data_IF_768922541799
#
_entry.id   IF_768922541799
#
_cell.length_a   1.000
_cell.length_b   1.000
_cell.length_c   1.000
_cell.angle_alpha   90.00
_cell.angle_beta   90.00
_cell.angle_gamma   90.00
#
_symmetry.space_group_name_H-M   'P 1'
#
loop_
_entity.id
_entity.type
_entity.pdbx_description
1 polymer ?
#
# COMPACT_ATOMS: atom_id res chain seq x y z
N UNK A 1 18.56 -5.92 -25.87
CA UNK A 1 17.80 -5.77 -25.08
C UNK A 1 16.47 -5.10 -24.59
N UNK A 2 15.11 -5.50 -24.04
CA UNK A 2 13.94 -4.94 -24.25
C UNK A 2 14.50 -4.08 -22.97
N UNK A 3 13.19 -3.18 -22.83
CA UNK A 3 12.81 -2.14 -22.22
C UNK A 3 12.57 -2.73 -20.79
N UNK A 4 11.83 -4.43 -20.76
CA UNK A 4 11.26 -4.94 -19.78
C UNK A 4 12.32 -5.63 -19.01
N UNK A 5 13.16 -5.95 -19.80
CA UNK A 5 14.56 -6.65 -19.26
C UNK A 5 15.53 -5.65 -19.00
N UNK A 6 15.65 -4.27 -18.99
CA UNK A 6 16.11 -3.99 -18.38
C UNK A 6 15.89 -2.84 -16.96
N UNK A 7 14.26 -3.39 -17.22
CA UNK A 7 13.43 -2.38 -16.31
C UNK A 7 13.47 -3.90 -14.85
N UNK A 8 13.41 -5.12 -15.45
CA UNK A 8 13.28 -6.19 -14.46
C UNK A 8 14.85 -6.06 -14.07
N UNK A 9 15.90 -5.72 -14.77
CA UNK A 9 17.31 -5.52 -14.07
C UNK A 9 17.14 -4.64 -13.12
N UNK A 10 16.94 -3.66 -13.35
CA UNK A 10 16.61 -2.46 -12.24
C UNK A 10 16.23 -2.75 -11.08
N UNK A 11 15.00 -3.17 -11.14
CA UNK A 11 13.84 -3.74 -10.07
C UNK A 11 14.63 -4.49 -9.50
N UNK A 12 15.43 -5.50 -9.47
CA UNK A 12 15.96 -6.38 -9.02
C UNK A 12 17.44 -6.07 -8.17
N UNK A 13 17.90 -5.03 -8.48
CA UNK A 13 19.08 -4.38 -8.31
C UNK A 13 18.33 -3.67 -6.86
N UNK A 14 17.30 -2.70 -7.14
CA UNK A 14 16.88 -2.06 -5.96
C UNK A 14 15.73 -2.71 -4.65
N UNK A 15 15.41 -3.74 -5.23
CA UNK A 15 14.83 -4.80 -4.33
C UNK A 15 15.52 -5.67 -3.33
N UNK A 16 16.71 -5.64 -3.26
CA UNK A 16 17.88 -6.45 -2.90
C UNK A 16 18.10 -5.64 -1.63
N UNK A 17 17.91 -4.06 -1.93
CA UNK A 17 18.52 -2.52 -1.26
C UNK A 17 17.83 -2.66 0.11
N UNK A 18 16.14 -3.21 -0.05
CA UNK A 18 15.22 -3.54 0.98
C UNK A 18 14.52 -4.90 1.45
N UNK A 19 15.46 -5.94 0.93
CA UNK A 19 15.24 -7.40 0.58
C UNK A 19 13.61 -7.78 0.84
N UNK A 20 13.09 -6.73 -0.58
CA UNK A 20 11.61 -7.34 -0.92
C UNK A 20 11.44 -9.07 -0.88
N UNK A 21 9.99 -9.43 -0.56
CA UNK A 21 10.10 -11.21 -0.32
C UNK A 21 9.45 -11.22 -1.99
N UNK A 22 10.15 -12.43 -2.33
CA UNK A 22 9.39 -13.16 -3.45
C UNK A 22 8.37 -12.86 -3.55
N UNK A 23 7.03 -13.05 -2.27
CA UNK A 23 5.48 -13.16 -2.94
C UNK A 23 5.24 -11.63 -3.34
N UNK A 24 5.79 -11.09 -2.63
CA UNK A 24 5.45 -9.29 -3.41
C UNK A 24 6.12 -9.00 -4.81
N UNK A 25 6.69 -9.92 -5.37
CA UNK A 25 7.39 -9.56 -6.84
C UNK A 25 6.65 -9.22 -7.88
N UNK A 26 6.58 -8.42 -8.24
CA UNK A 26 5.84 -8.69 -9.50
C UNK A 26 6.04 -9.58 -11.00
N UNK A 27 5.40 -9.90 -11.65
CA UNK A 27 5.81 -10.87 -13.14
C UNK A 27 6.62 -9.08 -14.14
N UNK A 28 7.75 -10.35 -14.50
CA UNK A 28 8.10 -9.25 -15.46
C UNK A 28 7.91 -9.97 -16.89
N UNK A 29 6.88 -9.54 -18.19
CA UNK A 29 6.78 -9.94 -19.11
C UNK A 29 5.14 -10.11 -19.46
N UNK A 30 4.95 -10.86 -20.25
CA UNK A 30 3.29 -11.49 -20.30
C UNK A 30 2.73 -12.51 -19.28
N UNK A 31 1.78 -12.30 -18.43
CA UNK A 31 1.49 -12.56 -17.90
C UNK A 31 -0.48 -12.95 -18.07
N UNK A 32 -0.96 -14.21 -17.61
CA UNK A 32 -2.43 -14.04 -17.96
C UNK A 32 -3.17 -12.81 -16.58
N UNK A 33 -2.44 -12.44 -15.91
CA UNK A 33 -2.89 -11.29 -14.76
C UNK A 33 -3.44 -11.64 -13.88
N UNK A 34 -3.22 -12.88 -13.63
CA UNK A 34 -4.13 -13.62 -12.14
C UNK A 34 -3.04 -13.79 -11.00
N UNK A 35 -3.59 -13.83 -9.94
CA UNK A 35 -2.78 -13.55 -8.73
C UNK A 35 -2.30 -13.04 -8.27
N UNK A 36 -1.11 -11.91 -9.15
CA UNK A 36 -0.01 -11.30 -8.65
C UNK A 36 0.21 -9.99 -10.00
N UNK A 37 0.09 -8.44 -9.98
CA UNK A 37 1.03 -7.72 -10.59
C UNK A 37 2.04 -7.70 -11.91
N UNK A 38 1.92 -7.52 -12.67
CA UNK A 38 2.69 -7.92 -14.17
C UNK A 38 2.81 -6.44 -14.29
N UNK A 39 4.23 -6.43 -15.37
CA UNK A 39 4.87 -5.49 -15.78
C UNK A 39 5.24 -5.83 -17.09
N UNK A 40 4.42 -4.93 -17.77
CA UNK A 40 5.08 -5.45 -19.37
C UNK A 40 5.05 -4.52 -20.51
N UNK A 41 5.30 -4.43 -21.68
CA UNK A 41 5.30 -3.11 -22.62
C UNK A 41 4.66 -3.52 -23.78
N UNK A 42 3.83 -2.80 -24.25
CA UNK A 42 2.50 -2.66 -25.57
C UNK A 42 3.78 -2.32 -26.80
N UNK A 43 2.84 -2.51 -28.02
CA UNK A 43 3.50 -2.44 -28.93
C UNK A 43 3.55 -1.12 -29.25
N UNK A 44 3.02 0.05 -28.60
CA UNK A 44 3.59 1.49 -28.70
C UNK A 44 4.56 1.61 -27.78
N UNK A 45 5.28 0.90 -27.30
CA UNK A 45 6.72 1.11 -26.21
C UNK A 45 6.10 1.75 -25.14
N UNK A 46 4.53 1.53 -24.50
CA UNK A 46 4.26 1.95 -23.18
C UNK A 46 4.43 1.10 -22.45
N UNK A 47 4.71 1.58 -20.71
CA UNK A 47 5.17 0.34 -20.00
C UNK A 47 3.75 0.27 -19.57
N UNK A 48 3.25 -0.83 -18.70
CA UNK A 48 2.40 -0.98 -18.42
C UNK A 48 2.49 -1.67 -16.79
N UNK A 49 1.96 -1.43 -15.44
CA UNK A 49 1.67 -1.65 -14.71
C UNK A 49 0.49 -2.49 -13.89
N UNK A 50 0.13 -3.62 -13.87
CA UNK A 50 -1.61 -3.63 -14.15
C UNK A 50 -1.37 -5.26 -13.52
N UNK A 51 -2.63 -5.50 -12.78
CA UNK A 51 -3.18 -6.39 -11.85
C UNK A 51 -4.72 -6.99 -12.02
N UNK A 52 -4.99 -8.22 -12.02
CA UNK A 52 -6.21 -8.80 -12.50
C UNK A 52 -7.12 -9.52 -10.98
N UNK A 53 -8.00 -8.86 -10.37
CA UNK A 53 -8.31 -10.04 -9.56
C UNK A 53 -9.97 -10.28 -9.81
N UNK A 54 -9.91 -12.27 -9.82
CA UNK A 54 -10.49 -12.69 -10.68
C UNK A 54 -11.35 -12.85 -11.99
N UNK A 55 -10.78 -12.64 -12.65
CA UNK A 55 -10.83 -11.93 -14.55
C UNK A 55 -11.30 -10.52 -14.57
N UNK A 56 -11.09 -9.75 -13.50
CA UNK A 56 -11.22 -8.13 -14.09
C UNK A 56 -9.76 -7.79 -13.76
N UNK A 57 -9.95 -6.60 -13.95
CA UNK A 57 -8.63 -5.64 -14.66
C UNK A 57 -8.89 -5.09 -12.85
N UNK A 58 -7.89 -5.14 -11.94
CA UNK A 58 -7.86 -4.26 -10.34
C UNK A 58 -7.19 -2.52 -10.81
N UNK A 59 -5.86 -2.99 -11.80
CA UNK A 59 -5.69 -1.64 -12.20
C UNK A 59 -4.98 -1.67 -13.27
N UNK A 60 -4.74 -0.97 -14.15
CA UNK A 60 -3.68 -0.58 -15.06
C UNK A 60 -3.51 0.36 -14.94
N UNK A 61 -1.73 0.76 -14.88
CA UNK A 61 -0.92 2.04 -14.61
C UNK A 61 -0.03 2.45 -15.75
N UNK A 62 -0.37 3.23 -16.91
CA UNK A 62 0.38 3.27 -18.03
C UNK A 62 1.38 4.85 -18.22
N UNK A 63 2.91 4.31 -18.25
CA UNK A 63 3.66 5.13 -18.24
C UNK A 63 4.65 4.77 -19.70
N UNK A 64 5.31 5.83 -20.14
CA UNK A 64 6.41 6.19 -20.79
C UNK A 64 7.65 5.82 -20.00
N UNK A 65 7.96 6.63 -19.03
CA UNK A 65 8.86 6.82 -18.03
C UNK A 65 9.32 5.66 -16.97
N UNK A 66 10.72 5.06 -16.81
CA UNK A 66 11.36 4.39 -16.39
C UNK A 66 11.34 4.67 -14.67
N UNK A 67 11.56 5.93 -14.18
CA UNK A 67 11.32 6.02 -12.60
C UNK A 67 10.34 6.26 -12.14
N UNK A 68 8.55 6.61 -13.03
CA UNK A 68 7.75 6.57 -12.41
C UNK A 68 6.92 4.94 -12.24
N UNK A 69 7.11 4.22 -13.33
CA UNK A 69 7.10 2.61 -12.92
C UNK A 69 7.46 2.01 -12.09
N UNK A 70 9.04 2.18 -11.86
CA UNK A 70 9.61 1.54 -10.64
C UNK A 70 9.05 2.21 -9.38
N UNK A 71 8.63 3.36 -9.37
CA UNK A 71 8.22 4.10 -8.17
C UNK A 71 6.92 3.69 -8.11
N UNK A 72 5.74 3.14 -8.59
CA UNK A 72 4.78 2.50 -8.66
C UNK A 72 4.86 1.40 -8.21
N UNK A 73 5.45 0.81 -8.66
CA UNK A 73 6.03 -0.49 -8.05
C UNK A 73 6.09 -1.12 -6.43
N UNK A 74 7.25 0.02 -6.59
CA UNK A 74 8.03 0.24 -5.09
C UNK A 74 6.94 0.65 -4.34
N UNK A 75 6.21 2.08 -4.70
CA UNK A 75 5.02 2.54 -3.71
C UNK A 75 4.21 1.23 -2.98
N UNK A 76 3.63 0.30 -4.17
CA UNK A 76 3.30 -1.04 -3.76
C UNK A 76 3.85 -2.03 -2.60
N UNK A 77 4.78 -2.32 -2.86
CA UNK A 77 5.78 -3.40 -2.35
C UNK A 77 5.53 -2.94 -0.83
N UNK A 78 6.47 -1.25 -1.11
CA UNK A 78 6.93 -1.33 0.23
C UNK A 78 5.38 -0.61 1.10
N UNK A 79 4.82 -0.59 0.87
CA UNK A 79 3.22 -0.31 1.75
C UNK A 79 2.76 -1.61 2.27
N UNK A 80 2.73 -2.84 1.38
CA UNK A 80 2.40 -4.09 1.80
C UNK A 80 3.98 -4.81 2.74
N UNK A 81 4.94 -4.22 2.59
CA UNK A 81 5.77 -4.55 3.93
C UNK A 81 5.42 -3.61 5.05
N UNK A 82 5.19 -2.37 4.73
CA UNK A 82 5.04 -1.72 6.02
C UNK A 82 3.80 -1.77 6.81
N UNK A 83 2.91 -2.79 6.38
CA UNK A 83 1.53 -3.36 7.05
C UNK A 83 1.80 -4.63 7.71
N UNK A 84 2.84 -5.50 6.68
CA UNK A 84 3.18 -6.56 7.44
C UNK A 84 4.30 -6.27 8.77
N UNK A 85 5.10 -5.36 8.54
CA UNK A 85 6.07 -4.84 9.62
C UNK A 85 5.23 -4.53 11.39
N UNK A 86 4.07 -3.40 10.42
CA UNK A 86 3.36 -2.73 11.67
C UNK A 86 2.35 -3.98 12.32
N UNK A 87 1.69 -4.77 11.87
CA UNK A 87 1.50 -6.12 12.54
C UNK A 87 2.18 -6.89 13.48
N UNK A 88 3.59 -6.86 12.95
CA UNK A 88 4.56 -7.71 13.78
C UNK A 88 5.48 -6.48 14.88
N UNK A 89 4.99 -5.23 15.06
CA UNK A 89 5.20 -4.73 16.14
C UNK A 89 4.07 -3.47 16.35
N UNK A 90 2.80 -4.08 16.42
CA UNK A 90 1.71 -3.45 16.61
C UNK A 90 1.94 -2.56 18.22
N UNK A 91 1.42 -1.55 18.31
CA UNK A 91 1.35 -0.76 19.78
C UNK A 91 -0.52 -0.90 19.61
N UNK A 92 -0.87 -1.60 20.45
CA UNK A 92 -2.30 -1.56 20.74
C UNK A 92 -3.08 -0.17 21.21
N UNK A 93 -4.12 -0.17 20.53
CA UNK A 93 -4.59 1.62 20.84
C UNK A 93 -4.09 2.24 20.34
N UNK A 94 -3.16 2.14 19.21
CA UNK A 94 -2.69 2.93 17.98
C UNK A 94 -2.96 3.13 16.83
N UNK A 95 -3.49 4.26 16.11
CA UNK A 95 -3.35 4.37 14.74
C UNK A 95 -2.56 3.60 14.07
N UNK A 96 -2.74 2.47 13.34
CA UNK A 96 -1.50 1.34 12.58
C UNK A 96 -1.23 2.33 11.86
N UNK A 97 -1.79 3.28 10.89
CA UNK A 97 -0.79 4.50 10.17
C UNK A 97 0.41 4.76 10.29
N UNK A 98 0.61 4.91 11.81
CA UNK A 98 1.74 5.74 12.32
C UNK A 98 3.03 5.14 11.97
N UNK A 99 2.93 3.26 12.01
CA UNK A 99 4.24 2.73 12.27
C UNK A 99 4.02 2.14 10.95
N UNK A 100 2.79 2.28 10.37
CA UNK A 100 3.16 1.59 8.80
C UNK A 100 3.73 3.11 7.49
N UNK A 101 2.84 4.48 7.87
CA UNK A 101 3.67 5.34 7.34
C UNK A 101 5.05 5.53 7.30
N UNK A 102 5.75 5.72 8.48
CA UNK A 102 7.22 5.80 8.61
C UNK A 102 7.67 4.56 7.74
N UNK A 103 7.64 3.76 8.03
CA UNK A 103 8.40 2.34 7.83
C UNK A 103 8.47 2.51 6.37
N UNK A 104 7.34 2.66 5.58
CA UNK A 104 7.12 2.90 4.33
C UNK A 104 7.92 4.39 3.92
N UNK A 105 7.75 5.02 4.48
CA UNK A 105 8.84 6.15 3.64
C UNK A 105 10.46 5.75 4.36
N UNK A 106 10.61 4.88 5.49
CA UNK A 106 12.25 4.76 5.73
C UNK A 106 12.69 3.38 4.02
N UNK A 107 11.73 2.58 3.80
CA UNK A 107 11.78 1.65 2.71
C UNK A 107 11.98 2.51 1.63
N UNK A 108 11.09 3.35 1.06
CA UNK A 108 11.00 4.35 -0.20
C UNK A 108 12.40 4.98 -0.23
N UNK A 109 12.72 5.91 0.94
CA UNK A 109 14.14 6.45 1.22
C UNK A 109 15.12 5.85 0.72
N UNK A 110 15.61 4.36 1.23
CA UNK A 110 16.57 3.71 1.07
C UNK A 110 16.95 3.15 -0.64
N UNK A 111 15.68 3.08 -0.83
CA UNK A 111 15.64 2.98 -2.72
C UNK A 111 16.39 3.90 -3.93
N UNK A 112 15.91 5.34 -3.20
CA UNK A 112 15.70 6.70 -3.75
C UNK A 112 15.12 7.60 -3.17
N UNK A 113 15.73 9.11 -2.68
CA UNK A 113 15.14 10.20 -1.83
C UNK A 113 14.22 10.78 -2.06
N UNK A 114 14.17 10.93 -3.45
CA UNK A 114 13.27 11.58 -4.44
C UNK A 114 11.71 10.85 -3.73
N UNK A 115 11.64 9.63 -4.35
CA UNK A 115 10.68 9.21 -3.68
C UNK A 115 10.16 8.60 -2.46
N UNK A 116 11.02 8.93 -1.11
CA UNK A 116 10.91 9.18 -0.16
C UNK A 116 9.49 10.34 0.60
N UNK A 117 10.66 11.61 -0.23
CA UNK A 117 9.46 12.74 -0.24
C UNK A 117 8.53 12.33 -1.23
N UNK A 118 8.41 12.07 -1.90
CA UNK A 118 7.26 11.48 -2.68
C UNK A 118 6.19 10.80 -1.92
N UNK A 119 6.47 9.98 -1.16
CA UNK A 119 5.76 9.02 -0.22
C UNK A 119 5.20 9.81 0.94
N UNK A 120 6.37 10.75 1.66
CA UNK A 120 5.99 11.36 2.58
C UNK A 120 4.90 12.41 2.69
N UNK A 121 4.92 13.38 1.12
CA UNK A 121 3.64 14.16 1.17
C UNK A 121 2.84 13.17 0.57
N UNK A 122 3.09 12.22 -0.18
CA UNK A 122 1.53 11.10 0.00
C UNK A 122 0.75 10.89 1.36
N UNK A 123 1.62 10.68 2.21
CA UNK A 123 0.89 10.44 3.57
C UNK A 123 0.33 11.84 3.89
N UNK A 124 1.19 12.86 3.68
CA UNK A 124 0.37 13.85 4.15
C UNK A 124 -0.43 14.57 4.33
N UNK A 125 -0.48 14.33 2.58
CA UNK A 125 -2.49 14.76 2.06
C UNK A 125 -3.31 13.62 2.67
N UNK A 126 -2.80 12.71 2.85
CA UNK A 126 -3.96 11.47 3.42
C UNK A 126 -4.49 11.88 4.14
N UNK A 127 -3.07 12.36 5.37
CA UNK A 127 -3.72 12.79 6.83
C UNK A 127 -4.59 14.11 7.08
N UNK A 128 -4.20 14.76 5.89
CA UNK A 128 -4.76 16.41 5.74
C UNK A 128 -6.68 16.09 5.49
N UNK A 129 -6.92 15.11 4.90
CA UNK A 129 -8.49 14.12 4.95
C UNK A 129 -8.74 13.18 5.71
N UNK A 130 -7.73 12.56 6.69
CA UNK A 130 -7.97 11.13 7.15
C UNK A 130 -6.79 11.12 8.72
N UNK A 131 -7.30 12.38 9.44
CA UNK A 131 -6.18 12.65 10.40
C UNK A 131 -5.61 10.99 11.11
N UNK A 132 -4.76 11.52 11.78
CA UNK A 132 -4.84 9.95 12.93
C UNK A 132 -6.07 9.66 13.84
N UNK A 133 -6.25 8.58 14.03
CA UNK A 133 -7.54 8.45 15.00
C UNK A 133 -6.79 7.13 15.91
N UNK A 134 -6.18 7.49 16.73
CA UNK A 134 -5.92 5.99 18.05
C UNK A 134 -6.92 5.59 18.35
N UNK A 135 -8.43 5.61 18.26
CA UNK A 135 -9.02 5.23 19.12
C UNK A 135 -10.46 4.58 17.98
N UNK A 136 -9.87 4.83 16.12
CA UNK A 136 -10.59 3.87 15.38
C UNK A 136 -10.84 2.44 15.80
N UNK A 137 -9.89 1.60 16.64
CA UNK A 137 -9.86 0.02 16.14
C UNK A 137 -10.75 -0.08 17.54
N UNK A 138 -10.84 0.64 18.46
CA UNK A 138 -11.29 0.60 19.91
C UNK A 138 -12.38 0.51 19.86
N UNK A 139 -13.24 1.87 18.43
CA UNK A 139 -14.37 2.03 18.42
C UNK A 139 -14.82 0.34 17.50
N UNK A 140 -14.15 0.64 16.51
CA UNK A 140 -14.70 -1.02 16.00
C UNK A 140 -14.79 -2.18 16.59
N UNK A 141 -13.89 -2.37 17.81
CA UNK A 141 -14.34 -3.21 18.89
C UNK A 141 -15.46 -3.04 19.68
N UNK A 142 -15.84 -1.81 20.20
CA UNK A 142 -17.17 -2.00 20.87
C UNK A 142 -18.06 -1.79 20.24
N UNK A 143 -18.17 -1.38 18.60
CA UNK A 143 -19.21 -1.36 18.16
C UNK A 143 -19.17 -2.93 17.83
N UNK A 144 -18.81 -3.92 17.66
CA UNK A 144 -19.32 -4.98 17.81
C UNK A 144 -19.83 -5.82 18.94
N UNK A 145 -19.08 -5.38 20.09
CA UNK A 145 -19.74 -5.73 21.46
C UNK A 145 -21.13 -5.36 21.34
N UNK A 146 -21.73 -3.90 20.88
CA UNK A 146 -22.95 -3.45 20.99
C UNK A 146 -23.83 -4.11 20.20
N UNK A 147 -23.52 -4.33 19.25
CA UNK A 147 -23.62 -5.06 17.90
C UNK A 147 -24.14 -7.00 18.63
N UNK A 148 -23.62 -7.24 19.27
CA UNK A 148 -23.76 -8.89 19.93
C UNK A 148 -24.98 -8.92 20.86
N UNK A 149 -24.80 -7.54 21.64
CA UNK A 149 -26.11 -7.02 22.43
C UNK A 149 -27.19 -6.64 22.13
N UNK A 150 -27.67 -6.69 20.72
CA UNK A 150 -28.55 -6.23 19.58
C UNK A 150 -28.72 -5.26 19.79
N UNK A 151 -27.96 -4.37 19.58
CA UNK A 151 -28.46 -2.63 19.06
C UNK A 151 -28.29 -2.52 17.75
N UNK A 152 -29.21 -1.29 17.70
CA UNK A 152 -29.59 -0.94 16.17
C UNK A 152 -28.10 0.26 15.99
N UNK A 153 -27.53 -0.14 14.38
CA UNK A 153 -26.87 0.78 14.27
C UNK A 153 -26.73 2.27 14.89
N UNK A 154 -27.48 3.28 14.38
CA UNK A 154 -27.61 4.27 14.91
C UNK A 154 -27.24 4.66 16.60
N UNK A 155 -27.95 3.63 17.23
CA UNK A 155 -27.49 3.55 18.14
C UNK A 155 -26.38 3.28 18.86
N UNK A 156 -25.72 2.32 17.77
CA UNK A 156 -24.36 1.82 18.42
C UNK A 156 -23.29 2.86 18.07
N UNK A 157 -23.48 3.53 16.33
CA UNK A 157 -22.70 4.79 16.54
C UNK A 157 -22.56 6.27 17.14
N UNK A 158 -23.71 6.35 17.78
CA UNK A 158 -23.80 7.22 19.04
C UNK A 158 -23.24 7.31 19.68
N UNK A 159 -23.14 5.35 20.44
CA UNK A 159 -22.11 5.43 21.73
C UNK A 159 -21.01 4.93 21.49
N UNK A 160 -20.38 5.00 20.50
CA UNK A 160 -19.45 4.81 19.95
C UNK A 160 -18.39 5.96 19.76
N UNK A 161 -19.00 6.84 19.18
CA UNK A 161 -18.55 8.20 19.03
C UNK A 161 -18.62 9.07 20.31
N UNK A 162 -19.94 8.80 21.14
CA UNK A 162 -20.01 9.38 22.48
C UNK A 162 -18.49 9.14 23.39
N UNK A 163 -18.45 7.63 23.59
CA UNK A 163 -17.39 7.02 23.88
C UNK A 163 -15.63 7.32 23.74
N UNK A 164 -15.52 7.49 22.75
CA UNK A 164 -14.49 7.58 21.65
C UNK A 164 -14.52 8.52 20.80
N UNK A 165 -14.38 9.59 21.21
CA UNK A 165 -14.59 10.54 20.22
C UNK A 165 -13.87 10.79 18.60
N UNK A 166 -13.85 11.40 17.68
CA UNK A 166 -12.92 11.68 16.82
C UNK A 166 -12.01 13.20 17.37
N UNK A 167 -10.96 13.07 17.13
CA UNK A 167 -10.18 14.04 17.42
C UNK A 167 -10.61 14.93 16.52
#
# INVERSE_FOLDING_TARGET
MSQIQLLEREFNRLSKKISVPERLKPSFGPSDYDEKPCVFEDYKNNLHYAAKERGQISFDKITSDFDEILYWIFDSITFSMAVDFELNSRIEEQDCRRIAFEHQTQLMTTINKIWGEKTIKKHNEILKEHPFDDFASIRADYCRDLRKQGLGEDEIDRKAYEKYPEK
#
